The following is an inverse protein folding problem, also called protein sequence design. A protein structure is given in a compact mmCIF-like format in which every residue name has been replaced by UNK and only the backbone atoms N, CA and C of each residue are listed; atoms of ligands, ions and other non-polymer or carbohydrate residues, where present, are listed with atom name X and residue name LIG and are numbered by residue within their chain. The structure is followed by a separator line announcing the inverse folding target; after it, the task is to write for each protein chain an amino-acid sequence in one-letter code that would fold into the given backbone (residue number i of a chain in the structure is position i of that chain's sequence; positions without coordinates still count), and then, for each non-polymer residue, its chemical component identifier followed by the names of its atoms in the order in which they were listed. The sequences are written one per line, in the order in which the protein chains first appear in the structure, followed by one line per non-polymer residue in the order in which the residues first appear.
data_IF_730613824367
#
_entry.id   IF_730613824367
#
_cell.length_a   1.000
_cell.length_b   1.000
_cell.length_c   1.000
_cell.angle_alpha   90.00
_cell.angle_beta   90.00
_cell.angle_gamma   90.00
#
_symmetry.space_group_name_H-M   'P 1'
#
loop_
_entity.id
_entity.type
_entity.pdbx_description
1 polymer ?
#
# COMPACT_ATOMS: atom_id res chain seq x y z
N UNK A 1 23.16 52.35 55.19
CA UNK A 1 23.70 51.44 54.81
C UNK A 1 23.98 51.62 53.33
N UNK A 2 25.43 52.38 53.48
CA UNK A 2 26.41 52.29 53.43
C UNK A 2 27.36 51.40 52.02
N UNK A 3 28.28 52.21 51.21
CA UNK A 3 28.79 51.58 50.00
C UNK A 3 30.12 51.23 50.29
N UNK A 4 30.44 49.81 50.54
CA UNK A 4 31.38 49.15 50.83
C UNK A 4 31.55 47.69 50.62
N UNK A 5 32.40 47.08 49.78
CA UNK A 5 32.30 45.97 49.09
C UNK A 5 32.77 45.78 47.89
N UNK A 6 33.25 45.88 47.44
CA UNK A 6 34.50 45.64 45.85
C UNK A 6 35.66 45.82 46.26
N UNK A 7 36.27 45.56 47.00
CA UNK A 7 38.15 45.67 46.59
C UNK A 7 38.94 44.58 46.04
N UNK A 8 38.55 44.77 44.64
CA UNK A 8 39.79 44.18 43.67
C UNK A 8 39.30 44.31 42.54
N UNK A 9 39.88 45.14 41.53
CA UNK A 9 40.31 45.25 40.20
C UNK A 9 40.17 44.34 39.21
N UNK A 10 39.54 43.60 37.84
CA UNK A 10 39.96 42.53 37.28
C UNK A 10 40.77 42.75 37.04
N UNK A 11 41.78 41.58 36.35
CA UNK A 11 43.04 41.13 35.77
C UNK A 11 43.17 41.64 34.63
N UNK A 12 44.22 42.47 34.06
CA UNK A 12 44.32 43.19 32.52
C UNK A 12 44.75 42.00 31.91
N UNK A 13 44.08 42.15 30.17
CA UNK A 13 44.69 41.50 29.41
C UNK A 13 45.95 41.66 28.70
N UNK A 14 46.53 41.25 28.78
CA UNK A 14 47.44 40.86 27.58
C UNK A 14 47.91 40.28 26.69
N UNK A 15 48.04 40.77 25.43
CA UNK A 15 48.32 39.92 24.29
C UNK A 15 48.70 38.91 23.65
N UNK A 16 48.53 37.69 23.32
CA UNK A 16 49.67 36.65 22.95
C UNK A 16 50.78 37.05 22.35
N UNK A 17 52.08 36.46 22.93
CA UNK A 17 53.05 36.30 22.04
C UNK A 17 53.20 35.47 20.66
N UNK A 18 53.37 36.20 19.58
CA UNK A 18 53.49 35.11 17.97
C UNK A 18 54.65 34.24 18.62
N UNK A 19 54.09 32.64 17.97
CA UNK A 19 55.14 31.97 18.03
C UNK A 19 54.85 31.10 17.23
N UNK A 20 55.55 31.07 16.04
CA UNK A 20 55.15 30.12 14.73
C UNK A 20 55.45 28.82 14.90
N UNK A 21 54.45 27.50 14.76
CA UNK A 21 55.19 26.43 14.75
C UNK A 21 55.95 25.51 14.02
N UNK A 22 57.34 25.60 13.99
CA UNK A 22 58.42 24.87 13.70
C UNK A 22 58.01 23.36 13.13
N UNK A 23 57.60 23.45 11.75
CA UNK A 23 57.21 22.02 11.13
C UNK A 23 58.58 21.19 10.62
N UNK A 24 58.86 19.91 11.42
CA UNK A 24 60.16 19.02 11.23
C UNK A 24 59.36 18.00 12.20
N UNK A 25 59.84 16.85 11.69
CA UNK A 25 59.25 15.49 12.05
C UNK A 25 58.71 15.02 12.64
N UNK A 26 57.49 14.35 12.12
CA UNK A 26 56.98 12.93 12.24
C UNK A 26 56.91 12.10 11.41
N UNK A 27 58.41 11.38 11.29
CA UNK A 27 58.66 10.35 10.90
C UNK A 27 60.49 9.52 11.76
N UNK A 28 59.79 9.15 13.21
CA UNK A 28 60.46 7.94 13.33
C UNK A 28 59.71 7.43 14.99
N UNK A 29 58.77 6.05 14.72
CA UNK A 29 58.77 5.92 15.65
C UNK A 29 58.64 3.93 14.96
N UNK A 30 60.09 3.34 15.32
CA UNK A 30 60.35 2.42 14.87
C UNK A 30 60.15 1.19 15.92
N UNK A 31 59.32 0.31 15.25
CA UNK A 31 59.34 -1.31 16.19
C UNK A 31 59.94 -1.72 16.60
N UNK A 32 59.38 -1.80 17.93
CA UNK A 32 59.49 -3.05 19.04
C UNK A 32 59.66 -2.19 20.05
N UNK A 33 58.57 -1.45 21.09
CA UNK A 33 58.11 -1.35 22.18
C UNK A 33 56.84 -2.34 22.61
N UNK A 34 57.23 -3.31 23.35
CA UNK A 34 56.17 -4.19 24.13
C UNK A 34 55.36 -3.26 24.73
N UNK A 35 54.15 -3.01 24.64
CA UNK A 35 52.76 -2.44 25.21
C UNK A 35 52.41 -3.15 26.29
N UNK A 36 53.27 -3.21 27.58
CA UNK A 36 53.08 -3.91 28.88
C UNK A 36 51.24 -3.65 29.11
N UNK A 37 50.56 -4.78 29.09
CA UNK A 37 48.97 -4.92 29.04
C UNK A 37 48.76 -4.18 30.70
N UNK A 38 47.95 -3.01 30.62
CA UNK A 38 47.61 -2.36 31.83
C UNK A 38 46.52 -2.93 31.74
N UNK A 39 45.94 -3.99 32.88
CA UNK A 39 44.70 -4.56 33.01
C UNK A 39 43.95 -3.76 33.41
N UNK A 40 42.50 -3.68 33.57
CA UNK A 40 41.18 -2.49 33.79
C UNK A 40 41.18 -2.01 35.15
N UNK A 41 41.97 -1.00 35.48
CA UNK A 41 41.86 -0.18 36.55
C UNK A 41 40.55 -0.01 36.81
N UNK A 42 39.83 0.01 38.30
CA UNK A 42 38.20 -0.49 38.52
C UNK A 42 38.38 1.15 38.48
N UNK A 43 37.46 2.48 37.77
CA UNK A 43 37.47 3.38 38.18
C UNK A 43 36.00 3.47 39.05
N UNK A 44 36.15 4.12 40.46
CA UNK A 44 34.41 4.65 41.04
C UNK A 44 33.93 5.01 40.18
N UNK A 45 32.82 4.17 39.75
CA UNK A 45 31.35 4.88 39.61
C UNK A 45 31.06 6.25 40.14
N UNK A 46 31.28 7.09 40.37
CA UNK A 46 30.77 8.44 40.20
C UNK A 46 31.27 10.06 39.88
N UNK A 47 32.12 10.19 39.50
CA UNK A 47 32.35 11.69 39.38
C UNK A 47 33.42 12.13 38.26
N UNK A 48 32.40 12.00 36.76
CA UNK A 48 32.85 12.42 36.03
C UNK A 48 31.77 14.11 35.36
N UNK A 49 32.62 14.92 35.22
CA UNK A 49 31.06 16.11 35.04
C UNK A 49 30.86 15.65 33.79
N UNK A 50 29.28 16.15 33.71
CA UNK A 50 28.67 15.47 32.26
C UNK A 50 29.13 16.50 31.43
N UNK A 51 29.40 17.68 31.63
CA UNK A 51 30.63 18.34 30.36
C UNK A 51 31.36 17.28 29.48
N UNK A 52 32.48 16.11 29.97
CA UNK A 52 33.01 15.38 29.72
C UNK A 52 32.51 13.74 28.81
N UNK A 53 31.32 13.83 29.48
CA UNK A 53 30.48 12.36 28.55
C UNK A 53 29.76 12.69 27.44
N UNK A 54 29.56 13.78 26.67
CA UNK A 54 29.29 14.45 25.54
C UNK A 54 30.16 15.18 24.81
N UNK A 55 31.36 14.64 24.26
CA UNK A 55 32.14 15.66 23.44
C UNK A 55 32.20 14.87 21.99
N UNK A 56 32.86 13.55 21.87
CA UNK A 56 33.19 13.10 20.80
C UNK A 56 31.88 12.27 20.04
N UNK A 57 31.77 12.60 18.73
CA UNK A 57 30.52 12.16 17.36
C UNK A 57 30.88 10.31 17.67
N UNK A 58 30.39 9.88 16.92
CA UNK A 58 30.66 8.78 16.26
C UNK A 58 31.55 8.33 15.82
N UNK A 59 32.32 9.32 14.71
CA UNK A 59 33.21 9.39 13.46
C UNK A 59 34.23 9.40 14.55
N UNK A 60 34.82 10.36 15.38
CA UNK A 60 36.03 10.58 16.13
C UNK A 60 36.22 9.93 17.22
N UNK A 61 35.42 8.89 17.29
CA UNK A 61 35.41 7.66 18.11
C UNK A 61 36.72 6.69 17.77
N UNK A 62 37.35 5.88 18.86
CA UNK A 62 38.18 5.04 18.38
C UNK A 62 37.44 3.81 17.80
N UNK A 63 38.02 3.24 16.89
CA UNK A 63 37.79 2.40 15.77
C UNK A 63 37.09 0.84 16.41
N UNK A 64 37.34 0.78 17.70
CA UNK A 64 36.25 -0.22 18.31
C UNK A 64 34.82 0.07 19.14
N UNK A 65 34.91 1.65 19.95
CA UNK A 65 33.76 2.09 20.25
C UNK A 65 32.92 2.22 18.74
N UNK A 66 33.11 3.19 17.98
CA UNK A 66 32.67 3.73 16.93
C UNK A 66 31.79 2.01 16.04
N UNK A 67 32.64 0.71 15.92
CA UNK A 67 32.05 -0.29 15.03
C UNK A 67 31.19 -0.80 16.50
N UNK A 68 31.53 -1.25 17.59
CA UNK A 68 30.34 -1.07 18.61
C UNK A 68 28.93 -0.72 18.28
N UNK A 69 29.15 0.65 18.20
CA UNK A 69 27.72 2.15 18.46
C UNK A 69 27.12 1.72 17.43
N UNK A 70 27.97 1.47 15.96
CA UNK A 70 27.31 1.18 14.33
C UNK A 70 26.36 -0.67 14.47
N UNK A 71 27.00 -1.40 15.20
CA UNK A 71 26.75 -2.95 15.29
C UNK A 71 25.36 -2.58 16.26
N UNK A 72 25.22 -1.84 17.33
CA UNK A 72 24.06 -1.94 18.46
C UNK A 72 23.33 -1.48 17.57
N UNK A 73 23.38 -0.03 16.84
CA UNK A 73 21.82 0.63 16.29
C UNK A 73 21.63 -0.75 15.18
N UNK A 74 22.09 -0.62 14.15
CA UNK A 74 21.86 -1.66 13.21
C UNK A 74 21.22 -2.97 13.67
N UNK A 75 21.63 -3.59 14.76
CA UNK A 75 20.94 -4.41 15.26
C UNK A 75 19.94 -4.54 15.88
N UNK A 76 19.84 -3.18 16.41
CA UNK A 76 18.12 -2.72 16.94
C UNK A 76 17.11 -2.31 16.04
N UNK A 77 17.85 -1.84 14.66
CA UNK A 77 17.16 -1.49 13.65
C UNK A 77 16.74 -2.37 13.08
N UNK A 78 17.60 -4.16 12.44
CA UNK A 78 17.20 -5.37 11.98
C UNK A 78 16.16 -6.05 13.08
N UNK A 79 16.16 -5.91 14.76
CA UNK A 79 15.13 -6.34 14.95
C UNK A 79 14.15 -5.77 14.88
N UNK A 80 13.87 -4.56 15.07
CA UNK A 80 12.55 -3.40 14.58
C UNK A 80 12.04 -4.27 13.23
N UNK A 81 12.55 -4.37 12.37
CA UNK A 81 11.91 -4.30 10.83
C UNK A 81 11.49 -6.16 10.83
N UNK A 82 12.47 -6.86 11.22
CA UNK A 82 11.68 -8.30 11.63
C UNK A 82 10.81 -8.84 12.15
N UNK A 83 10.18 -7.64 13.64
CA UNK A 83 8.89 -7.77 14.38
C UNK A 83 7.84 -6.90 13.94
N UNK A 84 8.19 -5.37 12.98
CA UNK A 84 7.24 -5.28 11.89
C UNK A 84 6.91 -6.44 10.48
N UNK A 85 8.05 -7.03 9.80
CA UNK A 85 7.77 -8.06 8.80
C UNK A 85 7.05 -8.95 9.62
N UNK A 86 7.35 -9.38 10.87
CA UNK A 86 6.28 -11.15 11.32
C UNK A 86 4.72 -10.50 11.71
N UNK A 87 4.80 -8.92 12.16
CA UNK A 87 3.42 -8.54 13.01
C UNK A 87 2.25 -7.75 11.50
N UNK A 88 3.13 -7.43 10.69
CA UNK A 88 2.69 -7.14 9.08
C UNK A 88 1.71 -8.70 8.53
N UNK A 89 3.26 -9.42 8.24
CA UNK A 89 2.63 -10.84 7.55
C UNK A 89 1.49 -11.72 8.66
N UNK A 90 1.35 -11.33 10.16
CA UNK A 90 0.06 -11.89 10.65
C UNK A 90 -0.87 -11.21 10.58
N UNK A 91 -0.92 -10.07 10.58
CA UNK A 91 -2.40 -9.03 10.02
C UNK A 91 -2.89 -9.29 8.81
N UNK A 92 -1.78 -10.04 7.60
CA UNK A 92 -2.10 -9.59 6.55
C UNK A 92 -2.98 -11.26 5.99
N UNK A 93 -2.53 -12.52 6.97
CA UNK A 93 -2.89 -13.84 6.89
C UNK A 93 -3.92 -14.01 7.76
N UNK A 94 -3.83 -13.05 9.08
CA UNK A 94 -5.42 -13.70 9.58
C UNK A 94 -6.86 -13.28 9.05
N UNK A 95 -7.66 -13.73 8.44
CA UNK A 95 -8.70 -13.91 7.70
C UNK A 95 -9.83 -12.75 8.92
N UNK A 96 -9.91 -13.16 10.43
CA UNK A 96 -10.36 -12.59 11.41
C UNK A 96 -10.17 -11.26 11.54
N UNK A 97 -8.55 -11.11 11.16
CA UNK A 97 -7.90 -9.34 11.49
C UNK A 97 -8.26 -8.55 10.42
N UNK A 98 -7.91 -9.27 9.34
CA UNK A 98 -8.75 -8.55 8.22
C UNK A 98 -9.86 -8.24 8.05
N UNK A 99 -11.12 -9.09 8.42
CA UNK A 99 -12.40 -9.05 8.56
C UNK A 99 -13.10 -7.84 9.80
N UNK A 100 -11.62 -7.72 11.01
CA UNK A 100 -11.93 -6.71 12.06
C UNK A 100 -11.87 -5.46 11.58
N UNK A 101 -10.68 -5.22 10.65
CA UNK A 101 -10.14 -3.90 10.46
C UNK A 101 -11.10 -3.14 9.26
N UNK A 102 -11.11 -4.44 8.56
CA UNK A 102 -12.85 -3.43 7.33
C UNK A 102 -13.73 -3.35 8.11
N UNK A 103 -14.65 -4.37 9.70
CA UNK A 103 -15.71 -3.49 10.06
C UNK A 103 -15.76 -2.78 11.26
N UNK A 104 -14.18 -2.26 11.60
CA UNK A 104 -14.24 -1.60 12.03
C UNK A 104 -12.66 -0.56 12.27
N UNK A 105 -12.70 0.29 10.90
CA UNK A 105 -11.91 1.32 9.90
C UNK A 105 -10.87 2.35 11.07
N UNK A 106 -12.10 2.75 12.00
CA UNK A 106 -11.66 3.61 12.96
C UNK A 106 -10.60 3.07 13.80
N UNK A 107 -10.32 1.61 13.64
CA UNK A 107 -9.13 0.56 14.79
C UNK A 107 -8.05 1.46 14.53
N UNK A 108 -8.07 1.59 13.16
CA UNK A 108 -6.51 2.17 12.58
C UNK A 108 -6.24 3.03 13.60
N UNK A 109 -7.12 4.40 13.52
CA UNK A 109 -6.60 5.61 14.52
C UNK A 109 -5.49 5.06 15.50
N UNK A 110 -5.60 3.81 16.49
CA UNK A 110 -5.29 3.33 17.29
C UNK A 110 -3.44 3.08 17.42
N UNK A 111 -3.72 2.53 16.71
CA UNK A 111 -1.98 2.73 16.17
C UNK A 111 -1.45 3.96 16.04
N UNK A 112 -2.32 4.58 14.80
CA UNK A 112 -1.74 5.65 14.45
C UNK A 112 -1.01 7.06 15.68
N UNK A 113 -2.01 7.18 16.35
CA UNK A 113 -2.02 8.12 17.46
C UNK A 113 -0.65 7.09 18.63
N UNK A 114 -0.82 6.29 18.98
CA UNK A 114 0.08 5.52 20.00
C UNK A 114 1.67 5.35 19.38
N UNK A 115 1.69 5.60 17.86
CA UNK A 115 3.06 5.77 17.52
C UNK A 115 3.51 6.91 17.75
N UNK A 116 2.55 8.15 17.44
CA UNK A 116 3.17 9.65 18.17
C UNK A 116 3.32 9.59 19.76
N UNK A 117 2.39 8.85 20.16
CA UNK A 117 2.68 8.94 21.52
C UNK A 117 3.73 8.50 21.87
N UNK A 118 3.99 6.63 21.64
CA UNK A 118 5.05 6.22 21.99
C UNK A 118 6.38 6.69 21.42
N UNK A 119 6.63 7.40 20.43
CA UNK A 119 7.64 7.98 19.64
C UNK A 119 8.19 9.11 20.73
N UNK A 120 7.27 10.28 20.99
CA UNK A 120 7.44 11.32 22.27
C UNK A 120 7.86 11.01 23.29
N UNK A 121 7.87 9.98 24.07
CA UNK A 121 7.87 9.32 25.42
C UNK A 121 9.06 8.83 25.39
N UNK A 122 9.33 7.87 23.86
CA UNK A 122 10.95 7.01 23.69
C UNK A 122 11.79 8.00 23.65
N UNK A 123 11.88 9.36 23.06
CA UNK A 123 12.48 10.35 23.09
C UNK A 123 12.68 11.04 24.25
N UNK A 124 11.83 11.76 25.16
CA UNK A 124 11.90 12.12 26.36
C UNK A 124 12.55 10.88 27.44
N UNK A 125 12.56 9.44 27.18
CA UNK A 125 13.50 8.80 28.39
C UNK A 125 14.30 8.07 27.67
N UNK A 126 14.97 8.29 26.23
CA UNK A 126 15.85 7.68 25.53
C UNK A 126 17.09 7.38 26.35
N UNK A 127 17.67 7.97 26.98
CA UNK A 127 18.71 7.54 28.14
C UNK A 127 18.99 6.98 29.13
N UNK A 128 17.06 6.30 29.76
CA UNK A 128 17.26 5.83 30.89
C UNK A 128 17.04 4.33 30.38
N UNK A 129 17.83 3.39 30.48
CA UNK A 129 17.72 1.51 30.55
C UNK A 129 16.66 1.21 31.90
N UNK A 130 15.57 0.23 31.76
CA UNK A 130 15.44 -0.52 30.29
C UNK A 130 14.03 0.59 29.88
N UNK A 131 13.50 1.80 30.35
CA UNK A 131 12.46 2.58 29.79
C UNK A 131 12.70 2.64 28.32
N UNK A 132 13.51 2.78 28.08
CA UNK A 132 13.62 3.04 26.76
C UNK A 132 13.58 2.39 25.53
N UNK A 133 14.11 0.65 25.80
CA UNK A 133 14.03 -0.47 25.09
C UNK A 133 12.21 -1.13 24.97
N UNK A 134 11.64 -0.50 26.02
CA UNK A 134 10.25 -1.15 26.74
C UNK A 134 9.13 0.21 25.60
N UNK A 135 9.77 1.37 25.46
CA UNK A 135 8.67 2.07 24.81
C UNK A 135 9.47 2.41 23.05
N UNK A 136 10.63 2.07 23.20
CA UNK A 136 11.01 2.03 21.58
C UNK A 136 10.25 0.76 21.02
N UNK A 137 9.94 -0.66 21.94
CA UNK A 137 9.32 -1.70 21.90
C UNK A 137 7.86 -1.20 21.53
N UNK A 138 7.40 -0.17 22.59
CA UNK A 138 6.11 -0.56 21.92
C UNK A 138 5.82 0.85 20.97
N UNK A 139 6.51 1.54 20.75
CA UNK A 139 6.36 2.55 18.82
C UNK A 139 6.58 1.22 18.17
N UNK A 140 7.20 0.30 17.90
CA UNK A 140 7.80 -0.46 16.92
C UNK A 140 6.17 -1.51 16.95
N UNK A 141 5.84 -1.68 17.74
CA UNK A 141 4.68 -2.30 17.59
C UNK A 141 3.71 -1.72 16.91
N UNK A 142 3.45 -0.16 17.48
CA UNK A 142 2.60 0.62 17.01
C UNK A 142 2.68 0.74 15.49
N UNK A 143 3.75 1.16 15.30
CA UNK A 143 4.09 1.16 13.45
C UNK A 143 3.46 0.01 12.73
N UNK A 144 4.35 -1.15 13.21
CA UNK A 144 3.92 -2.37 12.73
C UNK A 144 2.52 -2.57 12.59
N UNK A 145 1.74 -2.36 13.31
CA UNK A 145 -0.22 -2.63 13.77
C UNK A 145 -0.37 -1.34 12.39
N UNK A 146 0.00 -0.48 12.16
CA UNK A 146 -0.12 0.69 11.43
C UNK A 146 0.25 0.00 10.12
N UNK A 147 1.17 -0.47 9.69
CA UNK A 147 1.83 -0.64 8.27
C UNK A 147 0.79 -2.66 7.90
N UNK A 148 1.13 -2.99 8.97
CA UNK A 148 0.23 -4.50 8.89
C UNK A 148 -0.94 -3.97 8.28
N UNK A 149 -1.95 -3.34 9.12
CA UNK A 149 -3.30 -3.19 8.54
C UNK A 149 -3.12 -2.67 7.19
N UNK A 150 -2.44 -1.75 6.78
CA UNK A 150 -2.77 -0.70 5.49
C UNK A 150 -2.15 -2.39 4.32
N UNK A 151 -1.05 -3.10 4.63
CA UNK A 151 -0.85 -4.93 4.02
C UNK A 151 -1.79 -4.93 3.79
N UNK A 152 -2.84 -5.07 4.77
CA UNK A 152 -3.49 -5.86 4.55
C UNK A 152 -4.93 -5.53 3.71
N UNK A 153 -5.24 -4.22 3.48
CA UNK A 153 -5.40 -3.68 1.98
C UNK A 153 -5.38 -4.04 0.63
N UNK A 154 -4.23 -4.94 0.31
CA UNK A 154 -3.55 -4.87 -0.80
C UNK A 154 -4.05 -6.15 -1.16
N UNK A 155 -4.42 -6.35 -1.84
CA UNK A 155 -5.27 -7.72 -2.91
C UNK A 155 -3.68 -8.65 -3.29
N UNK A 156 -2.49 -8.00 -3.99
CA UNK A 156 -1.92 -8.57 -4.29
C UNK A 156 -0.96 -8.57 -3.37
N UNK A 157 -0.53 -9.38 -2.40
CA UNK A 157 0.49 -9.72 -1.40
C UNK A 157 1.97 -9.66 -2.19
N UNK A 158 2.15 -10.14 -3.16
CA UNK A 158 3.64 -10.24 -3.99
C UNK A 158 4.20 -8.88 -4.00
N UNK A 159 2.82 -7.98 -4.55
CA UNK A 159 3.76 -6.60 -4.53
C UNK A 159 3.74 -5.75 -3.17
N UNK A 160 3.41 -6.51 -2.02
CA UNK A 160 4.01 -5.56 -0.88
C UNK A 160 5.63 -6.37 -0.42
N UNK A 161 5.85 -7.83 -1.25
CA UNK A 161 7.00 -8.24 -0.70
C UNK A 161 7.83 -7.51 -2.07
N UNK A 162 7.49 -7.65 -3.36
CA UNK A 162 8.98 -6.20 -3.99
C UNK A 162 8.67 -5.18 -3.32
N UNK A 163 7.83 -4.66 -3.29
CA UNK A 163 8.28 -2.97 -2.56
C UNK A 163 9.10 -3.72 -1.49
N UNK A 164 8.90 -4.06 -0.61
CA UNK A 164 10.10 -4.50 0.97
C UNK A 164 11.41 -4.90 0.04
N UNK A 165 11.89 -5.94 -0.90
CA UNK A 165 13.13 -6.15 -0.86
C UNK A 165 13.53 -4.95 -2.19
N UNK A 166 13.08 -4.28 -2.99
CA UNK A 166 13.41 -3.08 -3.51
C UNK A 166 14.02 -1.92 -2.39
N UNK A 167 12.81 -2.00 -0.81
CA UNK A 167 13.12 -0.70 -0.05
C UNK A 167 14.70 -1.35 0.67
N UNK A 168 14.51 -2.62 0.78
CA UNK A 168 16.03 -2.97 1.36
C UNK A 168 17.34 -3.10 0.34
N UNK A 169 17.10 -3.22 -0.56
CA UNK A 169 18.34 -3.09 -1.60
C UNK A 169 18.29 -1.76 -1.61
N UNK A 170 17.82 -0.90 -1.72
CA UNK A 170 17.78 0.80 -2.31
C UNK A 170 18.65 1.18 -0.91
N UNK A 171 17.67 0.67 0.39
CA UNK A 171 18.45 1.32 1.75
C UNK A 171 20.09 0.65 2.31
N UNK A 172 20.24 -0.81 2.08
CA UNK A 172 21.50 -1.01 2.08
C UNK A 172 22.60 -0.48 1.42
N UNK A 173 22.03 -0.71 -0.02
CA UNK A 173 22.92 0.18 -1.27
C UNK A 173 22.95 1.96 -0.91
N UNK A 174 22.35 2.51 -0.71
CA UNK A 174 22.68 4.17 -0.12
C UNK A 174 23.20 3.94 1.50
N UNK A 175 23.02 3.26 2.31
CA UNK A 175 23.58 3.39 3.48
C UNK A 175 24.94 2.35 3.35
N UNK A 176 25.22 1.81 2.61
CA UNK A 176 26.91 1.43 1.98
C UNK A 176 27.81 2.33 1.04
N UNK A 177 26.68 3.38 0.42
CA UNK A 177 27.33 4.01 -0.59
C UNK A 177 27.85 5.45 0.47
N UNK A 178 26.80 5.62 1.73
CA UNK A 178 27.07 6.78 2.70
C UNK A 178 28.43 6.03 3.41
N UNK A 179 28.32 5.01 3.72
CA UNK A 179 29.95 4.94 4.49
C UNK A 179 30.78 5.19 4.15
N UNK A 180 30.98 4.92 2.48
CA UNK A 180 32.19 4.86 1.40
C UNK A 180 32.75 6.34 1.27
N UNK A 181 31.61 7.12 1.25
CA UNK A 181 31.43 8.49 0.70
C UNK A 181 32.11 9.34 1.54
N UNK A 182 32.52 10.20 0.96
CA UNK A 182 33.53 11.41 1.11
C UNK A 182 32.95 12.40 1.22
N UNK A 183 31.58 13.15 0.40
CA UNK A 183 30.61 14.14 0.70
C UNK A 183 30.25 14.37 2.03
N UNK A 184 30.17 15.49 2.53
CA UNK A 184 28.75 16.46 3.37
C UNK A 184 27.83 16.33 2.82
N UNK A 185 26.92 15.82 3.84
CA UNK A 185 25.55 15.75 3.10
C UNK A 185 24.68 17.04 4.12
N UNK A 186 25.38 17.20 5.13
CA UNK A 186 24.63 18.11 6.11
C UNK A 186 23.69 19.57 5.55
N UNK A 187 24.20 20.08 4.54
CA UNK A 187 23.50 20.62 3.56
C UNK A 187 22.50 20.65 3.22
N UNK A 188 21.73 18.97 3.04
CA UNK A 188 20.23 18.79 2.54
C UNK A 188 19.49 19.09 3.59
N UNK A 189 19.55 19.05 4.88
CA UNK A 189 18.74 19.11 5.68
C UNK A 189 17.49 20.66 5.61
N UNK A 190 17.55 21.59 5.26
CA UNK A 190 16.64 22.34 4.72
C UNK A 190 15.42 21.80 3.23
N UNK A 191 16.32 21.37 1.87
CA UNK A 191 15.68 20.38 0.91
C UNK A 191 14.53 19.62 1.86
N UNK A 192 15.43 18.65 2.53
CA UNK A 192 14.54 17.14 2.59
C UNK A 192 13.34 17.96 3.57
N UNK A 193 13.91 19.06 5.01
CA UNK A 193 12.73 19.64 5.43
C UNK A 193 11.52 20.11 4.79
N UNK A 194 11.56 21.05 3.54
CA UNK A 194 10.71 22.09 2.14
C UNK A 194 9.54 20.50 1.86
N UNK A 195 10.82 19.22 1.43
CA UNK A 195 10.15 18.42 0.93
C UNK A 195 9.39 17.02 1.48
N UNK A 196 9.44 17.36 3.16
CA UNK A 196 8.31 16.51 4.17
C UNK A 196 7.47 17.05 4.39
N UNK A 197 7.28 18.31 4.61
CA UNK A 197 6.37 19.27 4.71
C UNK A 197 5.06 19.35 3.10
N UNK A 198 5.75 19.81 2.43
CA UNK A 198 5.18 19.38 0.88
C UNK A 198 4.53 18.17 0.57
N UNK A 199 5.25 17.21 1.10
CA UNK A 199 4.74 15.81 1.12
C UNK A 199 3.42 15.15 2.11
N UNK A 200 3.74 15.82 3.39
CA UNK A 200 2.27 16.16 4.13
C UNK A 200 1.69 16.90 3.77
N UNK A 201 1.57 18.02 3.74
CA UNK A 201 0.67 19.14 2.88
C UNK A 201 -0.38 18.50 1.84
N UNK A 202 0.53 17.86 0.75
CA UNK A 202 -0.57 17.59 -0.37
C UNK A 202 -1.37 16.32 0.04
N UNK A 203 -0.13 14.92 0.54
CA UNK A 203 -1.32 14.39 1.54
C UNK A 203 -2.28 14.26 1.84
N UNK A 204 -2.16 15.77 3.01
CA UNK A 204 -3.30 16.05 3.78
C UNK A 204 -4.48 16.61 2.73
N UNK A 205 -4.23 17.19 1.54
CA UNK A 205 -5.56 17.45 0.57
C UNK A 205 -5.94 16.19 -0.01
N UNK A 206 -5.33 15.44 -0.02
CA UNK A 206 -6.00 14.06 -0.33
C UNK A 206 -7.20 13.35 0.21
N UNK A 207 -7.35 13.83 1.54
CA UNK A 207 -8.15 13.24 2.46
C UNK A 207 -9.42 14.15 2.40
N UNK A 208 -9.16 15.41 1.50
CA UNK A 208 -10.63 16.04 1.03
C UNK A 208 -10.93 16.08 -0.48
N UNK A 209 -9.77 15.80 -1.03
CA UNK A 209 -10.07 15.35 -2.96
C UNK A 209 -9.11 14.24 -3.28
N UNK A 210 -9.58 13.29 -3.67
CA UNK A 210 -9.26 12.08 -4.24
C UNK A 210 -8.23 12.43 -5.53
N UNK A 211 -7.33 11.66 -5.88
CA UNK A 211 -6.24 11.75 -6.96
C UNK A 211 -5.88 11.13 -7.86
N UNK A 212 -5.94 11.78 -9.10
CA UNK A 212 -5.74 10.81 -9.72
C UNK A 212 -4.61 9.84 -10.06
N UNK A 213 -4.84 8.25 -10.84
CA UNK A 213 -3.67 7.66 -10.27
C UNK A 213 -2.07 8.12 -11.07
N UNK A 214 -2.29 8.98 -11.88
CA UNK A 214 -0.70 9.46 -12.35
C UNK A 214 -0.66 10.79 -11.47
N UNK A 215 -1.14 11.36 -10.55
CA UNK A 215 -1.04 12.52 -9.49
C UNK A 215 -0.38 11.44 -8.41
N UNK A 216 -1.02 9.98 -7.88
CA UNK A 216 -0.51 9.35 -7.14
C UNK A 216 1.11 8.85 -7.50
N UNK A 217 0.97 7.92 -8.49
CA UNK A 217 2.32 7.53 -9.31
C UNK A 217 3.78 8.67 -9.10
N UNK A 218 3.42 9.86 -9.37
CA UNK A 218 4.14 11.22 -9.12
C UNK A 218 4.13 11.70 -7.71
N UNK A 219 3.90 11.38 -6.98
CA UNK A 219 3.86 11.72 -5.27
C UNK A 219 4.47 10.45 -4.88
N UNK A 220 4.36 9.40 -5.25
CA UNK A 220 5.29 8.05 -4.85
C UNK A 220 6.69 8.10 -5.55
N UNK A 221 6.95 8.54 -6.70
CA UNK A 221 8.21 8.91 -7.30
C UNK A 221 8.80 9.57 -6.37
N UNK A 222 8.36 11.15 -6.34
CA UNK A 222 9.13 12.21 -5.12
C UNK A 222 9.52 11.60 -3.88
N UNK A 223 8.42 10.83 -3.38
CA UNK A 223 8.49 9.94 -1.88
C UNK A 223 9.68 9.14 -1.41
N UNK A 224 9.78 8.33 -2.73
CA UNK A 224 11.05 7.47 -2.97
C UNK A 224 12.38 8.41 -3.06
N UNK A 225 12.23 9.12 -3.66
CA UNK A 225 13.41 10.30 -4.02
C UNK A 225 13.96 11.13 -2.97
N UNK A 226 12.91 11.45 -2.20
CA UNK A 226 13.07 12.21 -0.71
C UNK A 226 13.65 10.69 0.09
N UNK A 227 12.77 10.40 0.67
CA UNK A 227 13.54 8.95 1.54
C UNK A 227 14.72 8.56 1.53
N UNK A 228 14.73 8.15 0.03
CA UNK A 228 16.42 7.98 -0.41
C UNK A 228 17.48 9.14 0.31
N UNK A 229 16.63 10.37 -0.17
CA UNK A 229 18.18 11.50 0.18
C UNK A 229 17.92 11.57 2.18
N UNK A 230 17.04 11.32 2.45
CA UNK A 230 16.89 10.76 3.70
C UNK A 230 17.95 10.07 4.35
N UNK A 231 17.86 8.28 3.93
CA UNK A 231 18.56 7.45 4.23
C UNK A 231 20.45 7.95 4.02
N UNK A 232 20.61 9.14 3.32
CA UNK A 232 21.67 9.03 2.66
C UNK A 232 21.90 10.28 3.98
N UNK A 233 21.42 11.29 4.20
CA UNK A 233 21.42 12.41 5.03
C UNK A 233 21.83 11.54 6.64
N UNK A 234 20.64 11.12 7.49
CA UNK A 234 20.28 10.58 8.49
C UNK A 234 21.76 9.36 8.60
N UNK A 235 22.30 8.73 7.84
CA UNK A 235 23.03 7.62 7.99
C UNK A 235 24.06 8.68 8.51
N UNK A 236 24.62 9.46 7.19
CA UNK A 236 25.76 10.67 7.87
C UNK A 236 25.39 11.42 8.94
N UNK A 237 24.93 11.73 9.30
CA UNK A 237 24.40 12.63 10.82
C UNK A 237 24.66 11.65 11.74
N UNK A 238 24.22 10.55 11.97
CA UNK A 238 24.74 9.56 12.97
C UNK A 238 25.39 9.76 13.04
N UNK A 239 26.82 9.28 11.86
CA UNK A 239 28.03 9.47 12.21
C UNK A 239 28.73 10.72 12.36
N UNK A 240 28.55 11.93 12.44
CA UNK A 240 28.69 13.16 12.40
C UNK A 240 28.15 14.17 13.08
N UNK A 241 27.04 13.91 14.02
CA UNK A 241 26.62 14.57 15.17
C UNK A 241 26.47 13.92 16.07
N UNK A 242 25.98 12.03 16.23
CA UNK A 242 25.37 11.84 17.40
C UNK A 242 26.55 11.08 18.25
N UNK A 243 26.18 10.91 19.65
CA UNK A 243 27.58 10.52 20.28
C UNK A 243 26.83 8.89 19.90
N UNK A 244 28.48 8.06 20.81
CA UNK A 244 27.76 6.58 21.20
C UNK A 244 26.49 5.58 21.75
N UNK A 245 26.01 7.28 22.58
CA UNK A 245 24.98 6.48 23.51
C UNK A 245 23.59 6.79 23.00
N UNK A 246 23.60 7.46 21.82
CA UNK A 246 21.86 8.03 21.25
C UNK A 246 21.68 6.83 20.10
N UNK A 247 21.82 5.91 20.23
CA UNK A 247 21.71 4.79 19.64
C UNK A 247 20.49 4.37 19.58
N UNK A 248 19.48 4.77 20.54
CA UNK A 248 17.97 4.91 19.90
C UNK A 248 17.35 5.55 19.34
N UNK A 249 18.12 7.27 19.28
CA UNK A 249 17.44 8.13 18.16
C UNK A 249 17.80 7.82 16.96
N UNK A 250 19.49 6.93 16.72
CA UNK A 250 20.02 6.89 15.36
C UNK A 250 18.90 5.55 15.06
N UNK A 251 18.44 4.90 15.42
CA UNK A 251 17.97 3.34 15.52
C UNK A 251 15.88 3.75 14.85
N UNK A 252 15.95 4.93 15.65
CA UNK A 252 14.18 5.45 15.15
C UNK A 252 14.48 6.20 13.53
N UNK A 253 15.79 7.17 13.58
CA UNK A 253 15.32 7.91 12.52
C UNK A 253 15.42 6.82 11.19
N UNK A 254 16.68 5.79 11.50
CA UNK A 254 16.76 4.70 10.31
C UNK A 254 15.94 4.06 10.27
N UNK A 255 14.71 3.87 11.39
CA UNK A 255 13.62 2.63 11.14
C UNK A 255 12.56 3.43 10.46
N UNK A 256 12.42 4.87 10.54
CA UNK A 256 11.73 5.80 10.15
C UNK A 256 11.95 6.13 8.45
N UNK A 257 13.42 6.49 7.93
CA UNK A 257 13.09 6.44 6.85
C UNK A 257 13.29 4.98 6.01
N UNK A 258 12.88 3.95 6.67
CA UNK A 258 13.03 2.76 5.88
C UNK A 258 11.65 2.26 5.69
N UNK A 259 10.88 2.83 6.77
CA UNK A 259 9.01 2.64 6.56
C UNK A 259 8.59 3.55 5.58
N UNK A 260 8.91 4.77 6.11
CA UNK A 260 8.09 5.75 5.43
C UNK A 260 8.72 5.79 3.96
N UNK A 261 9.61 5.21 3.43
CA UNK A 261 10.17 4.81 2.03
C UNK A 261 8.33 4.67 1.61
N UNK A 262 7.83 4.95 0.57
CA UNK A 262 6.02 4.84 0.47
C UNK A 262 6.15 3.07 0.09
N UNK A 263 5.17 2.30 0.63
CA UNK A 263 5.54 0.88 0.15
C UNK A 263 4.62 0.88 -1.11
N UNK A 264 4.04 2.07 -1.42
CA UNK A 264 2.68 2.22 -2.30
C UNK A 264 3.05 3.21 -2.89
N UNK A 265 3.99 3.21 -4.08
CA UNK A 265 3.73 3.82 -5.54
C UNK A 265 2.90 3.25 -7.01
N UNK A 266 2.76 1.44 -6.07
CA UNK A 266 1.63 1.11 -7.32
C UNK A 266 0.49 0.47 -6.76
N UNK A 267 -0.27 2.26 -6.13
CA UNK A 267 -1.58 1.44 -6.68
C UNK A 267 -1.48 1.14 -8.07
N UNK A 268 -1.60 -0.10 -8.73
CA UNK A 268 -1.49 -0.52 -9.82
C UNK A 268 -2.90 0.55 -11.17
N UNK A 269 -2.09 0.74 -11.71
CA UNK A 269 -3.07 1.40 -13.03
C UNK A 269 -3.62 0.36 -13.92
N UNK A 270 -4.92 1.22 -13.17
CA UNK A 270 -6.09 -0.03 -13.93
C UNK A 270 -6.15 0.23 -14.90
N UNK A 271 -5.34 -1.34 -15.31
CA UNK A 271 -5.65 -1.95 -16.92
C UNK A 271 -6.94 -2.07 -17.29
N UNK A 272 -7.35 -2.15 -18.42
CA UNK A 272 -8.39 -3.27 -18.61
C UNK A 272 -8.66 -4.46 -17.98
N UNK A 273 -7.18 -5.06 -18.22
CA UNK A 273 -7.31 -6.45 -17.27
C UNK A 273 -7.08 -6.68 -16.25
N UNK A 274 -7.38 -5.44 -14.93
CA UNK A 274 -7.45 -5.31 -13.47
C UNK A 274 -8.69 -4.87 -13.41
N UNK A 275 -9.92 -4.46 -14.21
CA UNK A 275 -10.92 -4.00 -13.85
C UNK A 275 -11.89 -5.31 -14.71
N UNK A 276 -11.63 -5.73 -15.75
CA UNK A 276 -12.04 -6.98 -15.98
C UNK A 276 -11.59 -8.34 -15.69
N UNK A 277 -10.48 -8.62 -15.02
CA UNK A 277 -9.72 -10.03 -14.73
C UNK A 277 -9.37 -9.20 -13.30
N UNK A 278 -10.59 -10.06 -12.40
CA UNK A 278 -10.14 -10.27 -10.76
C UNK A 278 -8.59 -10.89 -10.43
N UNK A 279 -8.16 -9.78 -9.39
CA UNK A 279 -7.27 -10.92 -8.41
C UNK A 279 -7.13 -12.21 -8.54
N UNK A 280 -5.85 -12.62 -8.77
CA UNK A 280 -5.27 -13.64 -8.85
C UNK A 280 -6.10 -14.81 -9.75
N UNK A 281 -7.00 -14.23 -10.57
CA UNK A 281 -7.55 -15.48 -11.72
C UNK A 281 -8.39 -16.16 -11.04
N UNK A 282 -8.47 -16.55 -9.63
CA UNK A 282 -9.53 -17.01 -9.40
C UNK A 282 -11.06 -16.64 -9.88
N UNK A 283 -11.26 -15.52 -9.91
CA UNK A 283 -12.53 -14.92 -10.47
C UNK A 283 -13.22 -15.33 -12.04
N UNK A 284 -12.13 -15.81 -12.85
CA UNK A 284 -12.04 -16.57 -13.67
C UNK A 284 -12.10 -17.98 -13.90
N UNK A 285 -11.83 -18.75 -12.80
CA UNK A 285 -11.78 -19.95 -12.11
C UNK A 285 -13.31 -20.12 -11.24
N UNK A 286 -14.13 -19.13 -10.76
CA UNK A 286 -14.87 -19.11 -10.44
C UNK A 286 -16.01 -19.49 -11.14
N UNK A 287 -15.91 -18.46 -12.78
CA UNK A 287 -16.59 -18.02 -13.48
C UNK A 287 -16.50 -19.30 -13.97
N UNK A 288 -15.82 -20.24 -14.58
CA UNK A 288 -15.29 -21.41 -15.27
C UNK A 288 -16.15 -22.32 -14.41
N UNK A 289 -16.09 -22.60 -13.27
CA UNK A 289 -16.63 -23.60 -12.56
C UNK A 289 -18.69 -22.88 -12.47
N UNK A 290 -18.93 -22.01 -12.66
CA UNK A 290 -20.17 -21.75 -12.19
C UNK A 290 -20.39 -21.84 -13.23
N UNK A 291 -20.04 -21.62 -14.81
CA UNK A 291 -20.97 -22.15 -15.94
C UNK A 291 -20.40 -23.36 -16.64
N UNK A 292 -19.40 -23.82 -16.14
CA UNK A 292 -18.95 -25.44 -16.42
C UNK A 292 -18.56 -25.30 -18.30
N UNK A 293 -17.45 -24.35 -18.18
CA UNK A 293 -16.77 -23.90 -19.80
C UNK A 293 -15.57 -23.91 -18.83
N UNK A 294 -14.33 -23.91 -20.13
CA UNK A 294 -12.99 -23.70 -20.16
C UNK A 294 -12.60 -22.80 -19.80
N UNK A 295 -11.29 -21.99 -18.94
CA UNK A 295 -11.06 -20.87 -18.37
C UNK A 295 -10.98 -20.05 -19.49
N UNK A 296 -10.34 -20.40 -20.62
CA UNK A 296 -10.03 -19.69 -22.02
C UNK A 296 -11.33 -19.12 -22.08
N UNK A 297 -12.32 -19.96 -22.31
CA UNK A 297 -13.54 -19.12 -22.44
C UNK A 297 -14.36 -18.49 -21.31
N UNK A 298 -13.71 -18.96 -20.21
CA UNK A 298 -13.89 -17.56 -18.57
C UNK A 298 -13.72 -16.05 -18.59
N UNK A 299 -12.04 -16.31 -19.37
CA UNK A 299 -11.06 -15.08 -19.66
C UNK A 299 -12.18 -14.19 -20.46
N UNK A 300 -12.96 -14.58 -21.59
CA UNK A 300 -13.88 -14.03 -22.61
C UNK A 300 -15.09 -13.04 -21.74
N UNK A 301 -15.45 -13.50 -20.94
CA UNK A 301 -16.69 -13.05 -19.89
C UNK A 301 -15.87 -12.01 -19.09
N UNK A 302 -16.35 -10.82 -18.94
CA UNK A 302 -16.65 -10.07 -17.86
C UNK A 302 -17.73 -9.48 -17.39
N UNK A 303 -17.72 -10.08 -15.95
CA UNK A 303 -18.80 -10.04 -15.49
C UNK A 303 -18.49 -9.32 -13.92
N UNK A 304 -19.27 -8.25 -13.90
CA UNK A 304 -19.46 -7.85 -12.36
C UNK A 304 -20.27 -8.20 -11.04
N UNK A 305 -19.68 -8.39 -10.33
CA UNK A 305 -20.55 -8.95 -8.99
C UNK A 305 -21.25 -8.11 -8.64
N UNK A 306 -22.67 -7.93 -7.69
CA UNK A 306 -23.15 -9.72 -7.59
C UNK A 306 -23.76 -9.95 -8.94
N UNK A 307 -23.63 -11.25 -9.30
CA UNK A 307 -24.34 -12.08 -10.49
C UNK A 307 -25.17 -12.66 -9.73
N UNK A 308 -26.54 -13.29 -10.23
CA UNK A 308 -27.67 -14.35 -10.08
C UNK A 308 -27.73 -15.48 -10.70
N UNK A 309 -27.83 -16.64 -10.99
CA UNK A 309 -27.91 -17.71 -12.03
C UNK A 309 -28.92 -19.02 -10.85
N UNK A 310 -29.60 -19.55 -11.42
CA UNK A 310 -30.45 -20.80 -10.63
C UNK A 310 -29.43 -22.01 -10.80
N UNK A 311 -28.66 -22.44 -12.32
CA UNK A 311 -27.63 -23.19 -12.07
C UNK A 311 -26.25 -22.74 -12.86
N UNK A 312 -26.62 -21.91 -13.79
CA UNK A 312 -25.41 -21.12 -14.40
C UNK A 312 -25.01 -22.18 -15.72
N UNK A 313 -24.91 -23.58 -15.77
CA UNK A 313 -24.33 -24.32 -16.54
C UNK A 313 -26.00 -24.40 -17.67
N UNK A 314 -26.98 -23.53 -18.02
CA UNK A 314 -27.88 -23.45 -19.33
C UNK A 314 -27.30 -22.31 -19.48
N UNK A 315 -26.66 -21.59 -19.00
CA UNK A 315 -25.85 -20.24 -19.88
C UNK A 315 -24.85 -20.40 -20.91
N UNK A 316 -24.77 -20.27 -22.11
CA UNK A 316 -24.39 -20.82 -23.29
C UNK A 316 -23.47 -19.48 -23.89
N UNK A 317 -22.46 -19.04 -23.94
CA UNK A 317 -21.77 -18.03 -23.94
C UNK A 317 -21.03 -18.32 -25.54
N UNK A 318 -21.41 -17.52 -26.75
CA UNK A 318 -20.88 -17.57 -27.79
C UNK A 318 -19.45 -17.01 -28.69
N UNK A 319 -19.15 -16.03 -27.40
CA UNK A 319 -18.16 -15.25 -27.43
C UNK A 319 -17.78 -13.89 -26.63
N UNK A 320 -17.45 -12.89 -26.78
CA UNK A 320 -17.18 -12.01 -25.79
C UNK A 320 -18.08 -11.58 -24.87
N UNK A 321 -18.70 -11.37 -23.46
CA UNK A 321 -19.41 -10.53 -23.12
C UNK A 321 -19.56 -9.57 -22.12
N UNK A 322 -19.85 -8.79 -21.78
CA UNK A 322 -19.96 -8.30 -20.77
C UNK A 322 -21.20 -7.60 -19.79
N UNK A 323 -21.39 -7.78 -18.71
CA UNK A 323 -22.38 -7.36 -17.78
C UNK A 323 -22.01 -6.74 -16.38
N UNK A 324 -22.73 -5.51 -16.56
CA UNK A 324 -22.54 -4.73 -15.04
C UNK A 324 -23.59 -5.29 -14.17
N UNK A 325 -23.21 -4.73 -12.80
CA UNK A 325 -23.77 -5.00 -11.78
C UNK A 325 -25.13 -5.85 -11.43
N UNK A 326 -25.28 -6.40 -10.91
CA UNK A 326 -26.90 -7.39 -10.22
C UNK A 326 -27.28 -7.87 -11.68
N UNK A 327 -26.71 -8.20 -11.90
CA UNK A 327 -27.29 -9.40 -13.50
C UNK A 327 -28.02 -10.42 -13.26
N UNK A 328 -29.29 -10.34 -13.39
CA UNK A 328 -29.82 -12.05 -13.18
C UNK A 328 -30.24 -12.84 -13.72
N UNK A 329 -29.98 -14.44 -13.83
CA UNK A 329 -30.56 -15.02 -15.31
C UNK A 329 -30.96 -16.25 -14.52
N UNK A 330 -32.47 -16.51 -14.57
CA UNK A 330 -33.23 -17.31 -14.21
C UNK A 330 -33.36 -18.79 -15.68
N UNK A 331 -31.75 -19.68 -15.33
CA UNK A 331 -31.90 -20.27 -16.28
C UNK A 331 -32.31 -21.71 -16.35
N UNK A 332 -33.51 -21.93 -15.42
CA UNK A 332 -34.18 -22.98 -15.77
C UNK A 332 -34.47 -23.90 -17.37
N UNK A 333 -34.27 -23.10 -18.35
CA UNK A 333 -34.17 -23.52 -19.79
C UNK A 333 -32.79 -22.66 -20.46
N UNK A 334 -32.19 -23.18 -21.76
CA UNK A 334 -31.20 -22.68 -22.40
C UNK A 334 -31.20 -21.44 -22.68
N UNK A 335 -30.58 -20.38 -22.53
CA UNK A 335 -30.26 -18.78 -22.40
C UNK A 335 -28.97 -18.57 -23.43
N UNK A 336 -28.91 -18.28 -24.34
CA UNK A 336 -27.62 -18.35 -25.35
C UNK A 336 -27.72 -16.61 -25.72
N UNK A 337 -26.33 -16.50 -25.15
CA UNK A 337 -25.83 -15.39 -24.93
C UNK A 337 -24.51 -14.83 -26.81
N UNK A 338 -24.78 -14.30 -27.48
CA UNK A 338 -23.96 -13.91 -28.84
C UNK A 338 -22.55 -13.32 -28.23
N UNK A 339 -21.60 -13.15 -29.26
CA UNK A 339 -20.42 -12.51 -29.06
C UNK A 339 -20.77 -11.02 -29.23
N UNK A 340 -19.67 -10.65 -28.89
CA UNK A 340 -20.11 -8.50 -28.32
C UNK A 340 -21.23 -8.77 -27.89
N UNK A 341 -22.14 -9.09 -26.48
CA UNK A 341 -22.71 -8.83 -25.93
C UNK A 341 -22.79 -7.65 -25.01
N UNK A 342 -23.14 -6.43 -24.24
CA UNK A 342 -23.16 -5.84 -23.38
C UNK A 342 -24.37 -5.69 -22.74
N UNK A 343 -24.59 -5.74 -21.28
CA UNK A 343 -25.48 -5.57 -20.72
C UNK A 343 -25.37 -4.61 -19.60
N UNK A 344 -25.85 -3.49 -19.33
CA UNK A 344 -26.24 -2.28 -18.66
C UNK A 344 -26.82 -3.23 -17.36
N UNK A 345 -26.99 -2.57 -15.91
CA UNK A 345 -27.10 -2.80 -14.46
C UNK A 345 -28.15 -3.28 -14.22
N UNK A 346 -28.41 -4.23 -13.68
CA UNK A 346 -29.65 -4.59 -13.42
C UNK A 346 -30.49 -4.91 -14.36
N UNK A 347 -29.88 -6.06 -15.41
CA UNK A 347 -30.30 -6.89 -16.25
C UNK A 347 -30.91 -7.80 -15.82
N UNK A 348 -32.01 -8.50 -16.41
CA UNK A 348 -32.85 -10.08 -15.69
C UNK A 348 -33.36 -10.65 -17.08
N UNK A 349 -33.01 -11.71 -16.49
CA UNK A 349 -33.53 -12.84 -18.02
C UNK A 349 -33.99 -13.53 -17.45
N UNK A 350 -35.40 -14.23 -17.70
CA UNK A 350 -36.13 -15.05 -16.83
C UNK A 350 -36.16 -16.25 -17.67
N UNK A 351 -35.88 -17.38 -18.12
CA UNK A 351 -36.16 -18.36 -18.69
C UNK A 351 -37.07 -19.36 -18.04
N UNK A 352 -37.23 -18.68 -16.73
CA UNK A 352 -38.67 -19.86 -15.95
C UNK A 352 -39.77 -18.98 -15.75
N UNK A 353 -41.06 -19.70 -15.94
CA UNK A 353 -42.12 -19.18 -15.49
C UNK A 353 -43.02 -20.03 -14.80
N UNK A 354 -44.13 -19.76 -14.41
CA UNK A 354 -45.59 -20.20 -14.09
C UNK A 354 -46.78 -20.08 -14.82
N UNK A 355 -47.56 -21.25 -14.79
CA UNK A 355 -48.84 -21.42 -15.28
C UNK A 355 -49.68 -20.13 -14.06
N UNK A 356 -50.73 -19.13 -15.42
CA UNK A 356 -51.70 -18.32 -14.92
C UNK A 356 -52.66 -18.87 -14.19
N UNK A 357 -52.84 -20.19 -14.24
CA UNK A 357 -53.81 -21.31 -13.43
C UNK A 357 -53.14 -21.38 -12.16
N UNK A 358 -54.00 -21.53 -11.16
CA UNK A 358 -53.47 -22.09 -9.64
C UNK A 358 -53.55 -23.63 -9.46
N UNK A 359 -54.13 -24.18 -10.18
CA UNK A 359 -54.53 -25.66 -10.21
C UNK A 359 -52.96 -26.44 -10.20
N UNK A 360 -51.91 -25.65 -11.49
CA UNK A 360 -50.59 -25.82 -11.90
C UNK A 360 -49.91 -25.57 -10.91
N UNK A 361 -49.50 -24.17 -10.22
CA UNK A 361 -48.90 -23.77 -9.29
C UNK A 361 -49.20 -24.59 -7.88
N UNK A 362 -50.32 -25.01 -7.24
CA UNK A 362 -50.28 -25.74 -6.11
C UNK A 362 -49.77 -27.15 -6.68
N UNK A 363 -49.52 -27.79 -7.59
CA UNK A 363 -48.36 -28.49 -8.09
C UNK A 363 -47.04 -28.27 -7.66
N UNK A 364 -46.51 -27.30 -7.94
CA UNK A 364 -45.53 -26.81 -8.12
C UNK A 364 -44.71 -26.80 -9.12
N UNK A 365 -45.84 -26.75 -10.18
CA UNK A 365 -45.01 -26.94 -11.14
C UNK A 365 -44.62 -25.62 -12.22
N UNK A 366 -43.47 -25.78 -12.69
CA UNK A 366 -42.54 -24.83 -14.05
C UNK A 366 -42.68 -24.50 -14.95
N UNK A 367 -42.53 -24.35 -15.36
CA UNK A 367 -42.77 -23.85 -17.63
C UNK A 367 -41.24 -23.01 -17.23
N UNK A 368 -40.16 -23.84 -18.37
CA UNK A 368 -39.09 -23.08 -18.51
C UNK A 368 -39.19 -23.20 -20.39
N UNK A 369 -38.76 -21.67 -21.08
CA UNK A 369 -38.66 -21.59 -22.23
C UNK A 369 -37.17 -20.80 -22.85
N UNK A 370 -36.75 -21.23 -23.85
CA UNK A 370 -35.32 -20.56 -23.97
C UNK A 370 -35.08 -18.74 -24.28
N UNK A 371 -34.00 -18.32 -24.30
CA UNK A 371 -34.07 -17.20 -24.91
C UNK A 371 -32.53 -16.94 -25.61
N UNK A 372 -32.35 -16.24 -26.61
CA UNK A 372 -31.71 -16.13 -27.61
C UNK A 372 -31.29 -14.86 -27.56
N UNK A 373 -29.78 -14.13 -27.59
CA UNK A 373 -29.83 -12.99 -27.80
C UNK A 373 -28.82 -13.19 -28.74
N UNK A 374 -28.56 -12.39 -30.26
CA UNK A 374 -27.74 -12.19 -31.21
C UNK A 374 -26.80 -11.34 -30.81
N UNK A 375 -25.32 -11.46 -31.35
CA UNK A 375 -24.05 -10.70 -31.72
C UNK A 375 -24.42 -9.61 -32.00
N UNK A 376 -23.50 -8.78 -30.96
CA UNK A 376 -23.64 -7.07 -31.06
C UNK A 376 -24.60 -6.23 -30.31
N UNK A 377 -25.72 -7.63 -29.52
CA UNK A 377 -26.51 -6.35 -28.76
C UNK A 377 -26.29 -6.01 -27.83
N UNK A 378 -26.60 -4.51 -27.71
CA UNK A 378 -26.48 -3.60 -26.36
C UNK A 378 -28.12 -3.92 -25.73
N UNK A 379 -27.75 -4.20 -23.89
CA UNK A 379 -29.08 -4.47 -23.28
C UNK A 379 -28.91 -3.42 -22.53
N UNK A 380 -29.93 -1.93 -22.38
CA UNK A 380 -29.86 -1.07 -21.45
C UNK A 380 -29.85 -1.32 -19.73
N UNK A 381 -29.81 -0.86 -19.09
CA UNK A 381 -29.92 -0.94 -17.11
C UNK A 381 -31.33 -1.23 -17.06
N UNK A 382 -31.68 -1.50 -15.89
CA UNK A 382 -32.82 -2.47 -15.63
C UNK A 382 -34.10 -2.72 -16.42
N UNK A 383 -33.37 -3.64 -17.60
CA UNK A 383 -34.31 -4.55 -18.56
C UNK A 383 -34.92 -5.75 -18.22
N UNK A 384 -35.54 -6.14 -18.50
CA UNK A 384 -36.25 -7.45 -18.08
C UNK A 384 -36.57 -8.47 -19.52
N UNK A 385 -35.79 -9.63 -19.53
CA UNK A 385 -36.38 -10.64 -20.61
C UNK A 385 -37.06 -11.33 -20.28
N UNK A 386 -38.63 -11.30 -20.87
CA UNK A 386 -38.78 -12.88 -20.07
C UNK A 386 -38.92 -13.98 -21.20
N UNK A 387 -39.30 -15.25 -20.96
CA UNK A 387 -39.38 -16.23 -21.59
C UNK A 387 -40.69 -16.09 -22.59
N UNK A 388 -41.06 -16.66 -23.37
CA UNK A 388 -42.15 -17.37 -24.08
C UNK A 388 -42.81 -18.51 -24.72
N UNK A 389 -43.67 -19.35 -24.55
CA UNK A 389 -43.88 -20.37 -25.19
C UNK A 389 -43.57 -20.76 -26.53
N UNK A 390 -42.71 -19.84 -27.23
CA UNK A 390 -42.79 -19.75 -28.52
C UNK A 390 -40.92 -19.78 -28.51
N UNK A 391 -40.26 -19.66 -27.32
CA UNK A 391 -38.96 -18.72 -27.29
C UNK A 391 -39.31 -17.38 -27.12
N UNK A 392 -37.99 -16.78 -26.57
CA UNK A 392 -38.06 -15.58 -26.81
C UNK A 392 -36.85 -15.24 -27.37
N UNK A 393 -36.46 -14.44 -28.70
CA UNK A 393 -35.21 -14.59 -29.58
C UNK A 393 -35.24 -13.05 -30.13
N UNK A 394 -33.71 -12.16 -29.80
CA UNK A 394 -33.61 -10.98 -29.96
C UNK A 394 -32.60 -11.29 -31.42
N UNK A 395 -32.54 -10.25 -32.24
CA UNK A 395 -31.74 -10.47 -33.20
C UNK A 395 -30.34 -10.01 -33.09
N UNK A 396 -29.46 -10.03 -34.09
CA UNK A 396 -27.92 -9.50 -33.89
C UNK A 396 -27.95 -7.90 -34.29
N UNK A 397 -26.97 -7.17 -33.40
CA UNK A 397 -26.67 -5.84 -33.69
C UNK A 397 -28.25 -5.02 -32.90
N UNK A 398 -28.94 -5.51 -32.26
CA UNK A 398 -30.31 -4.77 -31.67
C UNK A 398 -29.75 -3.79 -30.30
N UNK A 399 -30.10 -3.05 -30.31
CA UNK A 399 -30.03 -2.07 -29.03
C UNK A 399 -31.51 -1.74 -27.92
N UNK A 400 -31.37 -2.26 -26.84
CA UNK A 400 -32.75 -2.35 -25.77
C UNK A 400 -32.58 -1.47 -25.44
N UNK A 401 -33.75 -0.58 -24.87
CA UNK A 401 -33.59 0.84 -23.97
C UNK A 401 -33.90 0.56 -22.76
N UNK A 402 -33.47 1.18 -21.85
CA UNK A 402 -33.49 1.00 -20.52
C UNK A 402 -34.49 0.63 -20.04
N UNK A 403 -35.06 0.19 -18.38
CA UNK A 403 -35.99 -0.02 -18.31
C UNK A 403 -37.63 -1.13 -19.31
N UNK A 404 -36.98 -1.45 -20.31
CA UNK A 404 -37.69 -2.06 -21.66
C UNK A 404 -38.05 -3.63 -20.75
N UNK A 405 -39.43 -4.34 -21.03
CA UNK A 405 -39.65 -5.67 -20.61
C UNK A 405 -40.01 -6.31 -21.70
N UNK A 406 -39.36 -7.21 -22.35
CA UNK A 406 -39.67 -7.47 -23.60
C UNK A 406 -39.38 -9.11 -23.48
N UNK A 407 -40.64 -9.75 -24.22
CA UNK A 407 -40.94 -11.33 -24.84
C UNK A 407 -40.99 -11.23 -26.13
N UNK A 408 -40.91 -12.66 -26.71
CA UNK A 408 -41.00 -12.96 -28.38
C UNK A 408 -39.81 -12.78 -29.19
N UNK A 409 -39.72 -12.97 -30.46
CA UNK A 409 -39.14 -12.89 -31.41
C UNK A 409 -38.64 -11.18 -32.35
N UNK A 410 -37.03 -11.00 -32.17
CA UNK A 410 -37.18 -9.44 -32.57
C UNK A 410 -36.54 -9.48 -33.71
N UNK A 411 -36.39 -8.90 -34.76
CA UNK A 411 -35.50 -9.36 -36.18
C UNK A 411 -34.18 -8.20 -35.65
N UNK A 412 -32.79 -8.54 -36.48
CA UNK A 412 -31.66 -8.13 -36.25
C UNK A 412 -32.03 -6.26 -36.55
N UNK A 413 -31.05 -5.38 -35.97
CA UNK A 413 -30.83 -4.20 -36.37
C UNK A 413 -32.13 -3.30 -35.83
N UNK A 414 -32.35 -3.80 -34.63
CA UNK A 414 -33.49 -2.93 -34.28
C UNK A 414 -32.98 -1.94 -32.90
N UNK A 415 -33.60 -1.07 -32.50
CA UNK A 415 -33.93 -0.16 -31.67
C UNK A 415 -35.45 -0.50 -30.39
N UNK A 416 -34.95 -1.15 -29.73
CA UNK A 416 -36.42 -1.83 -28.84
C UNK A 416 -36.66 -0.83 -27.73
N UNK A 417 -38.02 -1.21 -26.99
CA UNK A 417 -37.98 0.12 -25.78
C UNK A 417 -39.53 -0.27 -25.53
N UNK A 418 -40.07 0.32 -24.16
CA UNK A 418 -41.20 0.15 -23.45
C UNK A 418 -41.96 -1.10 -23.25
N UNK A 419 -42.76 -1.31 -22.51
CA UNK A 419 -43.83 -1.81 -21.75
C UNK A 419 -45.07 -1.82 -22.29
N UNK A 420 -45.84 -2.32 -22.85
CA UNK A 420 -45.09 -3.77 -23.78
C UNK A 420 -44.20 -3.36 -24.69
N UNK A 421 -42.99 -4.43 -25.39
CA UNK A 421 -42.07 -3.90 -26.03
C UNK A 421 -42.43 -3.64 -27.33
N UNK A 422 -42.09 -2.21 -28.24
CA UNK A 422 -42.01 -2.13 -29.24
C UNK A 422 -40.68 -1.77 -30.07
N UNK A 423 -40.60 -1.92 -31.33
CA UNK A 423 -39.78 -1.64 -32.58
C UNK A 423 -39.69 -0.26 -32.64
N UNK A 424 -38.81 0.76 -32.21
CA UNK A 424 -38.82 2.02 -32.38
C UNK A 424 -37.85 3.21 -33.40
N UNK A 425 -37.18 2.00 -33.67
CA UNK A 425 -36.15 1.88 -35.29
C UNK A 425 -35.60 1.00 -35.78
N UNK A 426 -35.33 1.18 -36.46
CA UNK A 426 -34.39 0.21 -37.37
C UNK A 426 -32.98 0.83 -38.02
N UNK A 427 -32.10 0.16 -37.55
CA UNK A 427 -30.84 -0.05 -37.80
C UNK A 427 -29.83 -0.16 -38.99
N UNK A 428 -29.65 0.91 -39.64
CA UNK A 428 -28.94 0.27 -40.86
C UNK A 428 -27.62 -1.11 -40.63
N UNK A 429 -27.84 -1.94 -41.12
CA UNK A 429 -26.21 -2.77 -41.31
C UNK A 429 -24.68 -2.06 -41.46
N UNK A 430 -23.89 -1.96 -40.27
CA UNK A 430 -22.96 -1.47 -40.36
C UNK A 430 -21.93 -1.61 -41.67
N UNK A 431 -21.11 -0.99 -42.23
CA UNK A 431 -20.31 -1.29 -43.64
C UNK A 431 -19.11 -2.14 -43.75
N UNK A 432 -18.85 -2.33 -41.97
CA UNK A 432 -17.99 -3.40 -42.16
C UNK A 432 -17.49 -4.71 -41.89
N UNK A 433 -18.71 -5.42 -41.89
CA UNK A 433 -19.18 -6.47 -42.03
C UNK A 433 -18.24 -7.74 -42.74
#
# INVERSE_FOLDING_TARGET
MSTEGYTQPPPGYAPPKDSKPDNKNYNSISQNEEIQSAGPSQMPDGDLPDDFKYGATISECVREVRMASVRKIYTILTLQLLATFATGFWVSYSQSMQTFILKHPNTLFVPIIGSFVTLGLTYWQRHKVPANFALLSSFTACEALAIGAVISTFENKTIVLQALLCTAIVFIGLTAFTFQSKYDFSGLAPILSVGIFGMIGFGLVGLFVPFSSTVSLVYGIIGVALFSLYVVYDTHQIFNRLSPDEYILASISLYLDFLNYPPFVYREGITPEKVFGGVDGKKYEVIADLFDIPLEKAKQLAIEPPFYCDHGVFIEFKGSFYCNYNTTILDCAKVSIGNRVSFGPNVSIYAATHSVDVGERLEDLERAYPVEIGDDTWVGGSVNIICSAKGTKIGRGCTIAAGTTLWGTFPDNVVIAGNPPKIIKHLEPSANE
#
